data_IF_951155144586
#
_entry.id   IF_951155144586
#
_cell.length_a   1.000
_cell.length_b   1.000
_cell.length_c   1.000
_cell.angle_alpha   90.00
_cell.angle_beta   90.00
_cell.angle_gamma   90.00
#
_symmetry.space_group_name_H-M   'P 1'
#
loop_
_entity.id
_entity.type
_entity.pdbx_description
1 polymer ?
#
# COMPACT_ATOMS: atom_id res chain seq x y z
N UNK A 1 -18.85 4.94 24.59
CA UNK A 1 -18.50 4.94 22.91
C UNK A 1 -18.17 3.52 22.76
N UNK A 2 -18.40 2.94 21.31
CA UNK A 2 -17.41 1.92 21.36
C UNK A 2 -17.71 2.06 19.78
N UNK A 3 -16.07 1.23 19.91
CA UNK A 3 -15.43 1.68 18.45
C UNK A 3 -15.26 0.66 18.25
N UNK A 4 -15.14 0.25 16.40
CA UNK A 4 -14.99 -0.66 15.53
C UNK A 4 -13.18 -0.70 15.08
N UNK A 5 -12.58 -1.09 15.09
CA UNK A 5 -11.39 -1.36 14.85
C UNK A 5 -10.68 -2.32 14.60
N UNK A 6 -9.98 -2.05 12.90
CA UNK A 6 -9.18 -3.21 13.11
C UNK A 6 -8.19 -3.85 14.03
N UNK A 7 -8.62 -4.36 14.26
CA UNK A 7 -7.20 -4.34 15.45
C UNK A 7 -7.14 -4.91 17.21
N UNK A 8 -8.37 -5.08 17.28
CA UNK A 8 -8.40 -6.07 18.69
C UNK A 8 -7.56 -6.96 18.77
N UNK A 9 -6.09 -6.57 19.64
CA UNK A 9 -4.87 -7.71 20.30
C UNK A 9 -3.86 -6.92 20.62
N UNK A 10 -3.10 -6.76 21.66
CA UNK A 10 -2.05 -6.89 22.41
C UNK A 10 -1.19 -5.92 21.87
N UNK A 11 -0.49 -5.14 22.81
CA UNK A 11 0.26 -3.87 22.86
C UNK A 11 1.19 -3.69 22.23
N UNK A 12 2.09 -4.46 21.06
CA UNK A 12 3.26 -4.57 20.70
C UNK A 12 2.97 -3.77 19.34
N UNK A 13 2.16 -4.00 18.34
CA UNK A 13 2.00 -3.62 17.48
C UNK A 13 0.29 -3.67 16.87
N UNK A 14 0.08 -2.47 16.32
CA UNK A 14 -1.80 -2.82 15.73
C UNK A 14 -1.48 -3.16 14.28
N UNK A 15 -2.46 -4.15 14.23
CA UNK A 15 -2.76 -5.81 13.20
C UNK A 15 -2.22 -4.98 11.64
N UNK A 16 -2.83 -3.78 11.72
CA UNK A 16 -2.36 -2.93 10.25
C UNK A 16 -0.99 -2.39 10.15
N UNK A 17 -0.36 -2.29 11.37
CA UNK A 17 1.54 -2.15 10.94
C UNK A 17 1.88 -3.36 10.34
N UNK A 18 1.22 -4.41 11.43
CA UNK A 18 2.03 -5.68 10.97
C UNK A 18 2.21 -6.14 9.63
N UNK A 19 0.46 -6.12 9.13
CA UNK A 19 0.27 -6.50 7.69
C UNK A 19 0.78 -5.76 6.79
N UNK A 20 1.05 -4.33 7.04
CA UNK A 20 1.82 -4.06 6.09
C UNK A 20 3.20 -3.83 6.12
N UNK A 21 3.91 -4.13 7.25
CA UNK A 21 5.45 -5.22 7.17
C UNK A 21 5.40 -6.46 6.82
N UNK A 22 4.28 -6.72 6.68
CA UNK A 22 4.25 -7.99 5.97
C UNK A 22 4.43 -8.25 4.63
N UNK A 23 3.07 -7.45 3.66
CA UNK A 23 3.53 -6.52 2.53
C UNK A 23 4.58 -6.09 1.88
N UNK A 24 5.15 -5.22 2.63
CA UNK A 24 6.73 -4.92 2.34
C UNK A 24 7.55 -6.05 2.13
N UNK A 25 7.62 -6.54 3.24
CA UNK A 25 8.72 -7.70 2.86
C UNK A 25 8.28 -8.86 1.71
N UNK A 26 7.25 -8.48 1.36
CA UNK A 26 6.80 -9.24 0.30
C UNK A 26 7.45 -8.78 -1.16
N UNK A 27 7.19 -7.26 -1.01
CA UNK A 27 7.93 -6.50 -2.06
C UNK A 27 9.38 -6.58 -2.05
N UNK A 28 10.02 -6.36 -0.94
CA UNK A 28 11.14 -6.68 -1.05
C UNK A 28 12.32 -8.15 -1.38
N UNK A 29 10.99 -8.67 -1.40
CA UNK A 29 11.61 -10.56 -1.91
C UNK A 29 11.78 -10.37 -3.66
N UNK A 30 10.97 -9.64 -3.74
CA UNK A 30 10.43 -9.13 -5.42
C UNK A 30 12.03 -9.03 -5.91
N UNK A 31 12.50 -7.96 -5.09
CA UNK A 31 13.83 -7.23 -5.32
C UNK A 31 14.89 -8.11 -5.37
N UNK A 32 14.63 -8.40 -4.60
CA UNK A 32 15.87 -10.07 -4.16
C UNK A 32 15.89 -10.70 -5.23
N UNK A 33 14.52 -11.70 -5.75
CA UNK A 33 14.74 -12.32 -6.93
C UNK A 33 15.17 -11.63 -7.93
N UNK A 34 14.71 -10.32 -8.11
CA UNK A 34 15.29 -9.18 -9.22
C UNK A 34 16.54 -9.65 -9.67
N UNK A 35 17.52 -9.16 -8.07
CA UNK A 35 18.65 -9.23 -8.21
C UNK A 35 19.65 -10.71 -8.29
N UNK A 36 18.97 -11.47 -7.82
CA UNK A 36 19.55 -12.60 -8.24
C UNK A 36 19.60 -13.27 -10.03
N UNK A 37 18.15 -12.70 -10.35
CA UNK A 37 18.42 -13.17 -11.96
C UNK A 37 19.38 -12.21 -11.91
N UNK A 38 19.35 -10.99 -12.19
CA UNK A 38 20.29 -10.28 -12.80
C UNK A 38 21.86 -10.39 -12.90
N UNK A 39 22.33 -10.69 -11.48
CA UNK A 39 23.50 -12.02 -10.58
C UNK A 39 23.75 -12.70 -11.61
N UNK A 40 23.02 -13.56 -12.28
CA UNK A 40 22.67 -14.62 -13.13
C UNK A 40 23.58 -14.07 -14.46
N UNK A 41 23.15 -13.42 -14.83
CA UNK A 41 22.94 -12.98 -16.46
C UNK A 41 24.25 -12.26 -16.33
N UNK A 42 24.80 -11.45 -15.20
CA UNK A 42 26.36 -10.35 -15.40
C UNK A 42 27.23 -11.76 -15.25
N UNK A 43 27.39 -12.75 -14.81
CA UNK A 43 28.38 -14.03 -14.27
C UNK A 43 28.64 -14.74 -15.67
N UNK A 44 27.33 -14.79 -16.81
CA UNK A 44 27.43 -14.64 -17.95
C UNK A 44 28.20 -14.33 -19.20
N UNK A 45 28.30 -12.78 -18.48
CA UNK A 45 28.91 -12.31 -19.74
C UNK A 45 30.04 -12.17 -19.57
N UNK A 46 31.26 -12.40 -18.87
CA UNK A 46 32.09 -12.70 -19.09
C UNK A 46 32.97 -11.80 -18.87
N UNK A 47 34.72 -11.74 -18.94
CA UNK A 47 35.44 -10.41 -19.14
C UNK A 47 36.33 -11.09 -20.59
N UNK A 48 35.93 -10.17 -21.55
CA UNK A 48 36.06 -10.08 -22.84
C UNK A 48 36.54 -9.12 -23.26
N UNK A 49 37.76 -8.76 -23.62
CA UNK A 49 38.61 -7.48 -24.08
C UNK A 49 38.16 -6.78 -25.78
N UNK A 50 37.14 -7.71 -26.58
CA UNK A 50 36.88 -7.06 -27.47
C UNK A 50 35.76 -6.30 -27.77
N UNK A 51 36.47 -5.00 -27.91
CA UNK A 51 35.43 -3.83 -27.87
C UNK A 51 33.43 -4.04 -28.94
N UNK A 52 33.76 -5.03 -30.08
CA UNK A 52 32.78 -5.13 -30.36
C UNK A 52 32.06 -6.46 -29.59
N UNK A 53 32.59 -6.99 -29.34
CA UNK A 53 32.05 -8.08 -28.45
C UNK A 53 31.53 -7.65 -27.17
N UNK A 54 31.62 -6.66 -26.61
CA UNK A 54 31.16 -6.00 -25.06
C UNK A 54 30.19 -5.34 -25.66
N UNK A 55 30.28 -4.76 -26.53
CA UNK A 55 28.79 -3.69 -27.27
C UNK A 55 27.52 -4.44 -27.18
N UNK A 56 27.91 -5.86 -27.85
CA UNK A 56 26.35 -6.40 -28.26
C UNK A 56 26.21 -7.37 -26.66
N UNK A 57 27.69 -7.29 -26.01
CA UNK A 57 26.81 -8.21 -24.69
C UNK A 57 25.79 -6.93 -23.68
N UNK A 58 26.74 -5.93 -24.20
CA UNK A 58 25.93 -4.74 -23.14
C UNK A 58 24.68 -4.38 -23.69
N UNK A 59 24.39 -4.35 -25.02
CA UNK A 59 22.98 -4.19 -25.16
C UNK A 59 21.72 -5.06 -24.87
N UNK A 60 22.45 -6.71 -25.43
CA UNK A 60 22.01 -7.75 -25.06
C UNK A 60 21.37 -7.78 -23.80
N UNK A 61 22.57 -7.21 -22.38
CA UNK A 61 22.30 -6.91 -21.04
C UNK A 61 20.88 -5.85 -20.80
N UNK A 62 21.63 -4.84 -21.48
CA UNK A 62 20.17 -3.73 -21.68
C UNK A 62 18.96 -3.75 -21.77
N UNK A 63 18.79 -4.97 -22.63
CA UNK A 63 17.52 -5.78 -22.98
C UNK A 63 16.57 -6.26 -22.33
N UNK A 64 17.86 -7.31 -21.34
CA UNK A 64 17.46 -7.97 -20.46
C UNK A 64 17.43 -7.61 -19.09
N UNK A 65 17.34 -6.49 -18.72
CA UNK A 65 17.78 -5.27 -17.72
C UNK A 65 16.40 -5.20 -18.03
N UNK A 66 15.83 -4.53 -18.78
CA UNK A 66 14.91 -3.47 -19.12
C UNK A 66 13.41 -4.58 -19.15
N UNK A 67 13.47 -6.07 -19.67
CA UNK A 67 12.48 -6.99 -19.38
C UNK A 67 11.84 -7.19 -18.32
N UNK A 68 13.12 -7.51 -17.49
CA UNK A 68 13.31 -8.01 -15.50
C UNK A 68 12.52 -6.81 -14.94
N UNK A 69 12.91 -5.51 -15.34
CA UNK A 69 12.61 -4.00 -14.56
C UNK A 69 10.95 -4.44 -14.77
N UNK A 70 10.57 -4.13 -15.93
CA UNK A 70 9.21 -4.29 -16.65
C UNK A 70 8.06 -5.37 -15.42
N UNK A 71 8.64 -7.21 -15.69
CA UNK A 71 8.28 -7.51 -14.97
C UNK A 71 8.06 -7.58 -13.40
N UNK A 72 9.45 -7.10 -12.56
CA UNK A 72 9.74 -6.50 -11.51
C UNK A 72 8.27 -5.41 -11.54
N UNK A 73 8.03 -4.53 -12.02
CA UNK A 73 7.11 -3.56 -11.73
C UNK A 73 5.71 -3.83 -11.99
N UNK A 74 5.17 -5.35 -12.73
CA UNK A 74 3.84 -5.64 -12.85
C UNK A 74 3.79 -6.41 -11.89
N UNK A 75 4.54 -7.26 -11.30
CA UNK A 75 4.74 -8.06 -9.83
C UNK A 75 4.48 -7.10 -9.30
N UNK A 76 4.93 -6.15 -9.19
CA UNK A 76 4.70 -4.83 -7.91
C UNK A 76 3.07 -4.49 -7.83
N UNK A 77 2.85 -4.15 -8.91
CA UNK A 77 1.89 -3.49 -9.05
C UNK A 77 0.64 -4.34 -8.71
N UNK A 78 0.18 -5.65 -9.34
CA UNK A 78 -0.48 -6.87 -8.83
C UNK A 78 0.19 -6.92 -6.82
N UNK A 79 1.19 -6.96 -6.41
CA UNK A 79 1.43 -7.10 -5.04
C UNK A 79 0.64 -5.76 -3.94
N UNK A 80 0.94 -4.25 -4.99
CA UNK A 80 0.00 -3.41 -4.04
C UNK A 80 -1.85 -4.10 -4.29
N UNK A 81 -1.95 -4.10 -5.33
CA UNK A 81 -3.62 -3.98 -5.44
C UNK A 81 -3.92 -4.81 -4.31
N UNK A 82 -4.05 -6.67 -4.53
CA UNK A 82 -3.88 -7.76 -3.48
C UNK A 82 -3.88 -6.84 -1.96
N UNK A 83 -2.88 -6.20 -1.60
CA UNK A 83 -2.37 -6.20 -0.27
C UNK A 83 -3.46 -4.84 0.20
N UNK A 84 -3.84 -3.79 -1.15
CA UNK A 84 -5.18 -2.75 -0.72
C UNK A 84 -6.65 -4.22 -0.39
N UNK A 85 -6.40 -4.88 -1.62
CA UNK A 85 -7.98 -5.48 -1.27
C UNK A 85 -7.83 -6.56 0.58
N UNK A 86 -6.49 -7.12 0.52
CA UNK A 86 -6.48 -7.42 1.63
C UNK A 86 -6.83 -6.59 2.97
N UNK A 87 -6.25 -5.80 3.34
CA UNK A 87 -6.34 -4.31 4.16
C UNK A 87 -8.41 -4.18 4.37
N UNK A 88 -8.46 -3.88 3.19
CA UNK A 88 -10.29 -3.51 3.12
C UNK A 88 -10.87 -4.61 3.35
N UNK A 89 -10.15 -6.03 3.46
CA UNK A 89 -11.54 -7.18 3.79
C UNK A 89 -11.21 -7.13 5.12
N UNK A 90 -9.94 -7.50 5.63
CA UNK A 90 -10.14 -7.31 7.11
C UNK A 90 -10.58 -6.41 7.48
N UNK A 91 -10.74 -5.08 7.60
CA UNK A 91 -11.52 -4.23 8.36
C UNK A 91 -13.09 -4.46 7.85
N UNK A 92 -13.65 -4.83 6.56
CA UNK A 92 -14.77 -4.91 7.19
C UNK A 92 -15.35 -6.51 7.97
N UNK A 93 -14.71 -7.54 7.61
CA UNK A 93 -14.49 -8.75 8.46
C UNK A 93 -14.60 -8.27 10.39
N UNK A 94 -13.50 -7.23 10.64
CA UNK A 94 -13.65 -6.77 11.85
C UNK A 94 -14.87 -5.63 12.53
N UNK A 95 -15.52 -5.64 11.60
CA UNK A 95 -16.97 -4.89 11.76
C UNK A 95 -18.09 -5.82 11.69
N UNK A 96 -18.11 -7.12 10.70
CA UNK A 96 -18.75 -8.18 10.75
C UNK A 96 -18.82 -8.51 12.25
N UNK A 97 -17.63 -9.23 12.39
CA UNK A 97 -17.22 -9.58 14.02
C UNK A 97 -17.86 -9.22 14.93
N UNK A 98 -17.94 -7.72 15.19
CA UNK A 98 -18.14 -7.04 15.81
C UNK A 98 -19.69 -7.21 16.05
N UNK A 99 -20.58 -6.93 15.17
CA UNK A 99 -21.60 -7.16 15.04
C UNK A 99 -22.66 -8.68 15.43
N UNK A 100 -21.45 -9.30 14.61
CA UNK A 100 -21.95 -10.98 14.92
C UNK A 100 -22.22 -11.07 16.73
N UNK A 101 -20.95 -10.98 17.05
CA UNK A 101 -20.53 -11.09 18.67
C UNK A 101 -21.64 -10.59 19.59
N UNK A 102 -22.23 -9.45 19.05
CA UNK A 102 -22.39 -8.65 20.13
C UNK A 102 -23.57 -8.69 20.04
N UNK A 103 -24.75 -8.51 18.89
CA UNK A 103 -26.13 -8.38 18.57
C UNK A 103 -27.00 -9.11 17.71
N UNK A 104 -25.68 -10.43 17.39
CA UNK A 104 -26.25 -11.53 16.65
C UNK A 104 -26.34 -11.31 15.22
N UNK A 105 -26.06 -10.68 14.23
CA UNK A 105 -26.26 -9.81 13.48
C UNK A 105 -25.51 -10.40 12.16
N UNK A 106 -25.52 -11.00 10.98
CA UNK A 106 -24.70 -11.23 9.88
C UNK A 106 -25.13 -10.25 8.47
N UNK A 107 -24.02 -9.86 8.02
CA UNK A 107 -23.92 -9.37 7.03
C UNK A 107 -23.87 -9.95 5.73
N UNK A 108 -24.17 -9.55 4.55
CA UNK A 108 -24.64 -10.18 2.85
C UNK A 108 -23.59 -9.74 2.11
N UNK A 109 -23.97 -10.36 1.07
CA UNK A 109 -22.67 -10.25 -0.14
C UNK A 109 -22.67 -8.94 -0.63
N UNK A 110 -23.31 -8.02 -0.85
CA UNK A 110 -23.27 -6.64 -0.83
C UNK A 110 -21.98 -5.67 -0.11
N UNK A 111 -22.25 -6.02 1.23
CA UNK A 111 -21.05 -5.70 1.87
C UNK A 111 -19.72 -5.78 1.21
N UNK A 112 -19.56 -6.75 1.24
CA UNK A 112 -18.69 -7.97 0.22
C UNK A 112 -17.73 -6.70 -0.86
N UNK A 113 -18.60 -6.47 -1.45
CA UNK A 113 -18.06 -5.59 -2.68
C UNK A 113 -17.49 -4.44 -2.31
N UNK A 114 -17.49 -3.53 -1.16
CA UNK A 114 -16.76 -2.35 -1.00
C UNK A 114 -15.14 -2.44 -1.16
N UNK A 115 -14.58 -3.66 -0.84
CA UNK A 115 -12.74 -3.95 -0.99
C UNK A 115 -12.95 -3.85 -2.49
N UNK A 116 -13.35 -4.03 -3.18
CA UNK A 116 -13.39 -3.95 -5.22
C UNK A 116 -13.13 -2.40 -5.55
N UNK A 117 -14.86 -1.74 -4.84
CA UNK A 117 -14.89 -0.43 -5.43
C UNK A 117 -14.13 0.62 -5.06
N UNK A 118 -13.22 0.20 -3.45
CA UNK A 118 -12.39 0.85 -2.97
C UNK A 118 -11.21 1.23 -3.44
N UNK A 119 -10.72 0.18 -3.80
CA UNK A 119 -9.11 -0.19 -4.59
C UNK A 119 -8.84 0.42 -5.90
N UNK A 120 -10.99 -0.01 -6.46
CA UNK A 120 -10.74 0.90 -7.68
C UNK A 120 -10.81 2.25 -8.25
N UNK A 121 -11.90 3.13 -7.16
CA UNK A 121 -11.89 4.45 -6.74
C UNK A 121 -9.84 4.87 -6.41
N UNK A 122 -9.25 4.26 -5.92
CA UNK A 122 -7.28 4.25 -5.73
C UNK A 122 -6.54 4.71 -6.63
N UNK A 123 -6.60 3.63 -7.72
CA UNK A 123 -6.48 3.02 -9.29
C UNK A 123 -6.55 4.43 -10.09
N UNK A 124 -7.77 4.90 -9.81
CA UNK A 124 -8.58 5.44 -10.52
C UNK A 124 -8.63 6.59 -10.29
N UNK A 125 -7.47 7.16 -9.65
CA UNK A 125 -7.27 8.38 -8.82
C UNK A 125 -8.92 9.18 -8.24
N UNK A 126 -9.58 8.48 -8.19
CA UNK A 126 -10.85 9.07 -7.30
C UNK A 126 -10.56 9.84 -6.25
N UNK A 127 -10.18 8.71 -5.44
CA UNK A 127 -9.74 9.77 -4.14
C UNK A 127 -8.79 11.02 -4.03
N UNK A 128 -8.10 11.25 -5.36
CA UNK A 128 -7.27 12.27 -5.43
C UNK A 128 -7.77 13.56 -6.34
N UNK A 129 -9.60 13.54 -6.38
CA UNK A 129 -10.05 14.21 -7.55
C UNK A 129 -9.25 13.98 -9.37
N UNK A 130 -9.24 12.82 -9.43
CA UNK A 130 -8.41 12.84 -10.75
C UNK A 130 -6.79 13.79 -10.80
N UNK A 131 -6.30 14.04 -9.91
CA UNK A 131 -5.03 14.64 -10.26
C UNK A 131 -3.84 14.06 -10.02
N UNK A 132 -3.98 12.53 -9.43
CA UNK A 132 -3.12 11.23 -8.95
C UNK A 132 -3.37 10.26 -9.52
N UNK A 133 -2.94 9.31 -9.63
CA UNK A 133 -2.90 7.62 -10.68
C UNK A 133 -2.15 6.82 -9.96
N UNK A 134 -2.45 5.73 -9.10
CA UNK A 134 -1.28 5.08 -8.45
C UNK A 134 -0.91 3.82 -9.94
N UNK A 135 -1.50 3.80 -10.71
CA UNK A 135 -0.96 3.30 -12.22
C UNK A 135 0.24 4.13 -12.70
N UNK A 136 -0.32 5.30 -13.20
CA UNK A 136 0.41 5.89 -13.69
C UNK A 136 2.00 6.25 -12.54
N UNK A 137 1.63 6.34 -11.25
CA UNK A 137 2.61 6.62 -10.61
C UNK A 137 4.12 5.16 -10.26
N UNK A 138 3.40 4.36 -10.62
CA UNK A 138 4.12 2.75 -10.34
C UNK A 138 4.66 2.71 -12.17
N UNK A 139 4.18 3.08 -13.11
CA UNK A 139 4.43 3.38 -14.41
C UNK A 139 6.06 4.57 -14.34
N UNK A 140 5.13 5.81 -13.57
CA UNK A 140 6.81 6.60 -13.69
C UNK A 140 7.78 6.31 -12.64
N UNK A 141 7.18 5.63 -11.71
CA UNK A 141 8.49 5.09 -10.99
C UNK A 141 9.64 3.74 -12.51
N UNK A 142 8.42 2.72 -12.34
CA UNK A 142 9.00 2.39 -13.78
C UNK A 142 10.54 2.78 -14.24
N UNK A 143 9.87 3.99 -15.59
CA UNK A 143 10.52 4.74 -15.94
C UNK A 143 11.52 5.26 -15.89
N UNK A 144 11.37 5.97 -14.49
CA UNK A 144 12.57 6.43 -14.02
C UNK A 144 13.53 5.63 -13.30
N UNK A 145 13.73 4.68 -13.00
CA UNK A 145 14.71 3.38 -12.72
C UNK A 145 14.80 2.69 -13.92
N UNK A 146 14.45 2.90 -15.37
CA UNK A 146 15.06 2.50 -16.38
C UNK A 146 16.12 3.23 -16.46
N UNK A 147 16.00 5.07 -16.86
CA UNK A 147 16.30 6.32 -16.82
C UNK A 147 17.56 5.92 -16.34
N UNK A 148 17.99 5.65 -14.68
CA UNK A 148 19.13 5.85 -13.76
C UNK A 148 19.58 4.39 -14.32
N UNK A 149 19.02 3.50 -14.48
CA UNK A 149 19.89 2.31 -15.02
C UNK A 149 20.86 2.40 -16.05
N UNK A 150 20.02 3.30 -17.42
CA UNK A 150 20.49 3.63 -18.31
C UNK A 150 21.95 4.53 -18.02
N UNK A 151 21.64 5.59 -17.20
CA UNK A 151 22.99 6.47 -16.96
C UNK A 151 24.18 6.03 -15.76
N UNK A 152 23.87 4.87 -15.02
CA UNK A 152 25.14 3.87 -14.16
C UNK A 152 25.80 2.84 -15.48
N UNK A 153 24.63 2.65 -16.79
CA UNK A 153 25.54 2.20 -18.17
C UNK A 153 26.57 2.70 -18.69
N UNK A 154 25.66 4.17 -19.12
CA UNK A 154 26.07 4.75 -19.90
C UNK A 154 27.48 5.80 -19.32
N UNK A 155 27.22 5.99 -17.78
CA UNK A 155 28.55 6.25 -17.12
C UNK A 155 29.66 5.24 -17.14
N UNK A 156 29.32 4.08 -16.61
CA UNK A 156 30.12 3.28 -16.52
C UNK A 156 31.06 3.14 -18.14
N UNK A 157 29.83 2.66 -18.86
CA UNK A 157 31.05 2.80 -20.54
C UNK A 157 31.91 4.29 -20.77
N UNK A 158 31.54 5.33 -20.29
CA UNK A 158 32.11 6.56 -20.96
C UNK A 158 33.57 6.39 -19.92
N UNK A 159 33.65 6.09 -18.89
CA UNK A 159 34.77 5.95 -18.07
C UNK A 159 35.55 4.62 -18.24
N UNK A 160 35.29 4.06 -19.44
CA UNK A 160 36.24 2.87 -19.84
C UNK A 160 36.38 1.75 -18.45
N UNK A 161 34.64 1.67 -17.44
CA UNK A 161 35.03 0.98 -16.81
C UNK A 161 34.76 -0.53 -17.26
N UNK A 162 35.02 -1.89 -16.76
CA UNK A 162 34.68 -2.83 -17.13
C UNK A 162 33.61 -3.59 -17.45
N UNK A 163 32.72 -4.18 -18.22
CA UNK A 163 31.33 -4.79 -17.80
C UNK A 163 30.95 -5.44 -17.03
N UNK A 164 31.73 -6.11 -16.36
CA UNK A 164 31.46 -6.82 -14.75
C UNK A 164 31.52 -5.92 -13.49
N UNK A 165 32.36 -4.84 -13.73
CA UNK A 165 32.63 -3.72 -12.71
C UNK A 165 30.88 -3.01 -12.99
N UNK A 166 30.83 -2.88 -14.03
CA UNK A 166 29.29 -1.99 -14.31
C UNK A 166 28.28 -2.86 -13.83
N UNK A 167 28.15 -3.99 -13.92
CA UNK A 167 26.98 -5.11 -13.90
C UNK A 167 26.84 -5.40 -12.25
N UNK A 168 28.01 -5.48 -11.51
CA UNK A 168 28.30 -5.06 -10.05
C UNK A 168 27.54 -3.87 -9.58
N UNK A 169 28.24 -3.08 -9.96
CA UNK A 169 27.19 -1.78 -9.63
C UNK A 169 25.57 -2.14 -9.69
N UNK A 170 25.20 -2.02 -10.64
CA UNK A 170 23.96 -2.65 -11.20
C UNK A 170 23.13 -3.57 -10.13
N UNK A 171 23.84 -4.60 -10.09
CA UNK A 171 23.48 -5.43 -8.75
C UNK A 171 23.23 -4.90 -6.87
N UNK A 172 24.28 -4.09 -7.24
CA UNK A 172 24.08 -3.23 -5.64
C UNK A 172 23.02 -2.13 -5.57
N UNK A 173 22.68 -1.63 -7.11
CA UNK A 173 21.55 -0.73 -7.13
C UNK A 173 20.26 -1.44 -7.23
N UNK A 174 19.88 -2.86 -7.46
CA UNK A 174 18.60 -3.23 -7.38
C UNK A 174 18.23 -4.22 -6.11
N UNK A 175 20.06 -4.18 -4.95
CA UNK A 175 19.92 -4.79 -3.87
C UNK A 175 19.04 -4.19 -2.68
N UNK A 176 18.04 -4.71 -1.75
CA UNK A 176 17.21 -3.83 -0.64
C UNK A 176 18.10 -3.92 0.08
N UNK A 177 19.44 -4.75 0.79
CA UNK A 177 20.47 -4.62 1.49
C UNK A 177 21.49 -3.61 1.10
N UNK A 178 21.30 -3.24 0.04
CA UNK A 178 22.53 -2.13 -0.07
C UNK A 178 22.38 -0.98 1.30
N UNK A 179 23.88 -0.82 1.90
CA UNK A 179 24.05 0.09 2.72
C UNK A 179 23.12 1.95 2.45
N UNK A 180 22.55 2.20 3.13
CA UNK A 180 21.65 3.63 2.55
C UNK A 180 23.34 4.55 2.29
N UNK A 181 24.30 4.85 2.95
CA UNK A 181 25.37 5.48 2.53
C UNK A 181 26.15 5.50 1.43
N UNK A 182 25.73 4.49 0.50
CA UNK A 182 25.78 4.61 -0.66
C UNK A 182 25.19 6.37 -1.56
N UNK A 183 26.42 6.96 -1.41
CA UNK A 183 25.64 8.25 -2.67
C UNK A 183 25.87 7.96 -4.01
N UNK A 184 24.75 7.09 -4.78
CA UNK A 184 24.36 6.95 -6.01
C UNK A 184 24.79 8.11 -6.75
N UNK A 185 24.19 9.79 -6.38
CA UNK A 185 24.34 10.96 -7.40
C UNK A 185 25.67 11.30 -7.22
N UNK A 186 26.84 11.18 -6.50
CA UNK A 186 28.20 11.03 -6.69
C UNK A 186 28.85 10.16 -7.84
N UNK A 187 28.55 9.00 -7.61
CA UNK A 187 29.20 8.53 -8.84
C UNK A 187 28.52 8.15 -9.77
N UNK A 188 27.30 8.11 -9.95
CA UNK A 188 26.08 8.04 -11.12
C UNK A 188 25.23 9.41 -11.24
N UNK A 189 25.53 10.52 -11.31
CA UNK A 189 24.88 11.67 -11.73
C UNK A 189 23.56 11.11 -12.21
N UNK A 190 22.34 11.69 -11.97
CA UNK A 190 21.56 11.61 -12.30
C UNK A 190 20.69 10.45 -11.63
N UNK A 191 21.30 9.82 -10.96
CA UNK A 191 20.47 8.64 -9.89
C UNK A 191 20.34 9.49 -8.31
N UNK A 192 18.71 9.47 -7.56
CA UNK A 192 18.20 9.73 -6.42
C UNK A 192 18.23 8.63 -5.19
N UNK A 193 17.85 7.39 -5.16
CA UNK A 193 17.50 6.77 -4.67
C UNK A 193 17.68 5.05 -5.35
N UNK A 194 17.65 4.55 -3.72
CA UNK A 194 17.60 2.60 -4.09
C UNK A 194 15.96 2.42 -4.91
N UNK A 195 16.34 1.61 -6.09
CA UNK A 195 14.86 0.97 -6.65
C UNK A 195 13.78 0.96 -5.63
N UNK A 196 14.26 -0.31 -4.32
CA UNK A 196 13.28 -0.85 -3.64
C UNK A 196 12.39 0.50 -2.21
N UNK A 197 13.30 1.91 -2.33
CA UNK A 197 12.52 2.72 -1.45
C UNK A 197 11.18 3.26 -1.79
N UNK A 198 11.29 3.73 -3.24
CA UNK A 198 9.84 4.24 -3.93
C UNK A 198 9.09 3.07 -4.03
N UNK A 199 9.16 2.00 -4.20
CA UNK A 199 8.13 1.06 -4.14
C UNK A 199 7.64 0.73 -2.87
N UNK A 200 8.38 0.62 -2.16
CA UNK A 200 7.99 0.86 -0.11
C UNK A 200 7.03 1.70 -0.30
N UNK A 201 7.58 3.04 -0.40
CA UNK A 201 6.88 4.14 -0.33
C UNK A 201 5.55 4.24 -0.75
N UNK A 202 5.50 4.11 -1.96
CA UNK A 202 4.49 3.72 -2.72
C UNK A 202 3.27 2.57 -2.63
N UNK A 203 3.73 1.41 -2.21
CA UNK A 203 2.87 0.27 -1.50
C UNK A 203 2.37 1.24 -0.24
N UNK A 204 3.05 1.53 0.67
CA UNK A 204 2.40 1.38 1.87
C UNK A 204 1.52 2.99 1.87
N UNK A 205 1.57 3.86 1.08
CA UNK A 205 0.55 5.10 0.87
C UNK A 205 -0.51 4.26 0.41
N UNK A 206 -0.29 3.46 -0.62
CA UNK A 206 -1.70 2.67 -1.66
C UNK A 206 -2.02 2.14 -0.64
N UNK A 207 -1.79 1.08 0.15
CA UNK A 207 -2.37 0.45 1.60
C UNK A 207 -3.07 1.31 2.74
N UNK A 208 -2.10 2.57 3.11
CA UNK A 208 -2.79 3.00 4.10
C UNK A 208 -4.09 3.72 3.57
N UNK A 209 -3.86 4.37 2.41
CA UNK A 209 -5.62 4.84 1.97
C UNK A 209 -6.11 4.11 1.50
N UNK A 210 -5.83 2.77 1.39
CA UNK A 210 -7.22 1.81 0.83
C UNK A 210 -7.86 1.36 2.40
N UNK A 211 -7.07 1.15 3.62
CA UNK A 211 -7.63 1.24 4.57
C UNK A 211 -8.55 2.69 5.39
N UNK A 212 -8.24 3.66 5.09
CA UNK A 212 -8.65 5.00 5.37
C UNK A 212 -10.18 5.27 4.23
N UNK A 213 -10.47 4.71 3.30
CA UNK A 213 -11.49 4.67 2.16
C UNK A 213 -12.62 3.56 2.79
N UNK A 214 -12.04 2.09 2.81
CA UNK A 214 -12.66 1.46 3.64
C UNK A 214 -13.27 1.76 4.64
N UNK A 215 -12.60 2.16 5.80
CA UNK A 215 -13.53 2.86 6.66
C UNK A 215 -14.50 3.88 6.75
N UNK A 216 -14.09 4.55 5.78
CA UNK A 216 -14.85 5.99 5.08
C UNK A 216 -16.04 5.13 4.33
N UNK A 217 -16.29 4.14 3.60
CA UNK A 217 -16.89 3.55 3.53
C UNK A 217 -17.76 2.41 4.51
N UNK A 218 -17.61 2.08 5.56
CA UNK A 218 -17.82 1.61 6.29
C UNK A 218 -18.69 2.76 7.54
N UNK A 219 -18.20 3.59 7.63
CA UNK A 219 -18.82 4.95 8.30
C UNK A 219 -20.25 5.42 7.79
N UNK A 220 -19.84 5.92 6.40
CA UNK A 220 -21.15 6.32 5.78
C UNK A 220 -22.22 5.15 5.82
N UNK A 221 -22.24 3.92 5.47
CA UNK A 221 -22.99 2.72 5.23
C UNK A 221 -23.41 1.83 6.68
N UNK A 222 -23.29 2.53 7.89
CA UNK A 222 -23.37 1.98 9.21
C UNK A 222 -23.95 3.17 9.63
N UNK A 223 -25.76 3.13 10.22
CA UNK A 223 -26.22 4.06 11.16
C UNK A 223 -26.57 4.48 11.99
N UNK A 224 -25.42 3.27 12.53
CA UNK A 224 -24.56 3.46 14.73
C UNK A 224 -23.36 4.35 14.47
N UNK A 225 -22.76 4.86 13.04
CA UNK A 225 -21.73 5.78 12.90
C UNK A 225 -22.10 6.93 13.86
N UNK A 226 -21.40 7.59 14.65
CA UNK A 226 -21.26 8.86 14.81
C UNK A 226 -19.74 9.44 14.50
N UNK A 227 -19.14 9.20 13.66
CA UNK A 227 -17.87 9.92 12.93
C UNK A 227 -16.38 8.55 12.70
N UNK A 228 -15.80 9.54 12.17
CA UNK A 228 -14.33 8.06 12.39
C UNK A 228 -13.23 9.16 13.14
N UNK A 229 -12.64 8.36 14.29
CA UNK A 229 -11.66 8.65 14.79
C UNK A 229 -10.33 8.42 14.10
N UNK A 230 -9.82 9.72 14.01
CA UNK A 230 -8.10 9.38 13.86
C UNK A 230 -7.29 9.00 14.95
N UNK A 231 -6.54 7.81 14.49
CA UNK A 231 -5.53 7.41 15.44
C UNK A 231 -4.17 7.55 14.96
N UNK A 232 -2.91 8.51 15.25
CA UNK A 232 -2.24 8.33 14.74
C UNK A 232 -0.88 7.09 15.40
N UNK A 233 0.26 6.59 14.90
CA UNK A 233 1.27 5.71 14.92
C UNK A 233 1.82 6.09 16.23
N UNK A 234 2.03 7.14 16.91
CA UNK A 234 2.64 7.87 17.66
C UNK A 234 4.09 7.31 18.30
N UNK A 235 4.88 7.16 17.16
CA UNK A 235 5.83 6.92 17.07
C UNK A 235 6.66 7.83 17.31
N UNK A 236 8.38 7.88 17.61
CA UNK A 236 9.13 8.95 17.37
C UNK A 236 9.40 9.95 15.96
N UNK A 237 8.43 9.27 14.82
CA UNK A 237 8.79 9.89 13.79
C UNK A 237 7.28 10.29 13.55
N UNK A 238 6.32 10.12 14.28
CA UNK A 238 5.09 11.10 14.16
C UNK A 238 4.88 12.29 13.71
N UNK A 239 4.77 12.70 12.41
CA UNK A 239 4.76 14.34 12.45
C UNK A 239 3.51 14.66 13.41
N UNK A 240 3.81 16.12 13.45
CA UNK A 240 3.02 17.58 14.01
C UNK A 240 1.40 16.87 13.65
N UNK A 241 1.44 17.09 12.24
CA UNK A 241 0.02 17.42 11.71
C UNK A 241 -0.95 15.80 12.18
N UNK A 242 0.08 14.65 12.29
CA UNK A 242 -0.98 13.34 12.95
C UNK A 242 -0.95 13.53 14.27
N UNK A 243 -0.14 14.16 14.71
CA UNK A 243 -0.21 14.30 16.67
C UNK A 243 -1.60 15.08 16.53
N UNK A 244 -1.77 16.19 16.02
CA UNK A 244 -3.09 17.19 16.20
C UNK A 244 -3.88 16.21 15.43
N UNK A 245 -3.88 15.63 14.58
CA UNK A 245 -5.14 14.55 14.80
C UNK A 245 -5.53 13.23 15.70
N UNK A 246 -4.95 13.22 16.33
CA UNK A 246 -4.72 12.54 17.22
C UNK A 246 -6.19 12.30 18.03
N UNK A 247 -6.74 11.38 18.15
CA UNK A 247 -8.09 11.23 18.90
C UNK A 247 -9.05 12.10 18.68
N UNK A 248 -9.21 12.91 16.94
CA UNK A 248 -10.26 13.63 16.58
C UNK A 248 -11.23 12.61 16.10
N UNK A 249 -12.43 13.09 16.35
CA UNK A 249 -13.57 12.76 15.24
C UNK A 249 -14.00 13.70 14.34
N UNK A 250 -14.35 12.85 12.73
CA UNK A 250 -14.64 13.08 11.64
C UNK A 250 -15.70 13.31 10.96
N UNK A 251 -16.47 13.78 10.57
CA UNK A 251 -17.60 12.96 9.54
C UNK A 251 -16.86 12.67 8.26
N UNK A 252 -17.82 11.33 7.51
CA UNK A 252 -16.83 10.54 6.82
C UNK A 252 -16.79 11.63 5.43
N UNK A 253 -17.09 12.26 5.20
CA UNK A 253 -16.55 13.39 4.16
C UNK A 253 -15.94 14.46 4.49
N UNK A 254 -15.21 14.67 5.81
CA UNK A 254 -14.34 15.55 6.16
C UNK A 254 -12.92 14.61 6.87
N UNK A 255 -13.20 13.65 6.52
CA UNK A 255 -11.87 12.92 7.29
C UNK A 255 -10.85 13.41 5.90
N UNK A 256 -9.37 13.83 6.53
CA UNK A 256 -8.52 14.58 5.90
C UNK A 256 -7.68 13.01 5.29
N UNK A 257 -7.04 13.17 4.37
CA UNK A 257 -6.50 12.11 3.64
C UNK A 257 -5.15 12.47 4.32
N UNK A 258 -4.67 10.96 4.65
CA UNK A 258 -2.84 10.88 5.44
C UNK A 258 -2.32 11.17 4.01
N UNK A 259 -1.07 11.69 5.03
CA UNK A 259 0.09 11.86 3.93
C UNK A 259 1.10 10.63 3.22
N UNK A 260 1.74 11.12 2.55
CA UNK A 260 2.34 9.67 1.81
C UNK A 260 2.92 9.28 2.74
N UNK A 261 3.27 7.86 3.07
CA UNK A 261 4.21 6.89 3.88
C UNK A 261 3.49 6.84 5.43
N UNK A 262 2.48 7.56 5.38
CA UNK A 262 1.70 7.56 6.76
C UNK A 262 1.47 6.27 7.09
N UNK A 263 1.18 6.14 8.40
CA UNK A 263 0.57 4.87 8.84
C UNK A 263 -0.33 5.05 10.41
N UNK A 264 -1.01 5.67 9.95
CA UNK A 264 -1.94 6.49 10.83
C UNK A 264 -2.97 5.36 10.73
N UNK A 265 -4.24 4.87 11.70
CA UNK A 265 -5.40 4.31 11.42
C UNK A 265 -6.29 4.74 11.83
N UNK A 266 -7.69 4.19 11.71
CA UNK A 266 -9.07 4.91 11.91
C UNK A 266 -9.88 3.60 12.42
N UNK A 267 -10.89 4.45 13.37
CA UNK A 267 -11.96 3.31 14.06
C UNK A 267 -12.91 4.50 14.33
N UNK A 268 -14.18 3.73 13.48
CA UNK A 268 -15.30 4.14 13.36
C UNK A 268 -16.09 4.03 14.86
N UNK A 269 -16.38 5.50 15.04
CA UNK A 269 -17.54 5.91 16.44
C UNK A 269 -18.55 5.19 16.50
N UNK A 270 -19.06 4.52 17.52
CA UNK A 270 -20.71 4.25 17.59
C UNK A 270 -20.78 4.95 19.11
N UNK A 271 -21.94 5.11 19.02
CA UNK A 271 -22.68 5.23 20.85
C UNK A 271 -21.87 3.83 21.50
N UNK A 272 -22.42 4.30 22.91
CA UNK A 272 -22.30 2.98 23.67
C UNK A 272 -23.26 2.34 23.39
N UNK A 273 -22.74 0.81 23.83
CA UNK A 273 -23.07 -0.35 23.75
C UNK A 273 -24.69 -0.80 24.20
N UNK A 274 -25.22 -0.26 25.46
CA UNK A 274 -26.56 -0.06 25.97
C UNK A 274 -27.58 0.43 24.89
N UNK A 275 -27.21 1.84 24.46
CA UNK A 275 -27.57 2.98 23.48
C UNK A 275 -27.75 1.48 22.00
N UNK A 276 -27.20 1.21 21.82
CA UNK A 276 -27.02 0.47 20.20
C UNK A 276 -27.77 -0.70 20.52
N UNK A 277 -27.71 -1.29 21.89
CA UNK A 277 -28.91 -2.72 22.10
C UNK A 277 -30.42 -2.33 22.55
N UNK A 278 -30.25 -0.79 23.18
CA UNK A 278 -31.79 -0.28 22.86
C UNK A 278 -32.51 -0.20 21.19
N UNK A 279 -32.01 0.89 20.20
CA UNK A 279 -32.31 0.56 19.24
C UNK A 279 -32.25 -0.08 18.53
N UNK A 280 -31.40 -0.95 18.65
CA UNK A 280 -31.67 -2.51 17.84
C UNK A 280 -32.08 -3.67 18.17
N UNK A 281 -32.97 -3.57 19.79
CA UNK A 281 -34.27 -3.97 20.39
C UNK A 281 -35.35 -3.33 19.85
N UNK A 282 -35.53 -2.03 19.99
CA UNK A 282 -36.53 -1.36 19.71
C UNK A 282 -37.39 -1.33 17.89
N UNK A 283 -35.94 -1.40 17.18
CA UNK A 283 -36.07 -1.99 16.12
C UNK A 283 -36.65 -3.58 15.33
N UNK A 284 -36.18 -4.16 16.32
CA UNK A 284 -36.39 -5.73 16.18
C UNK A 284 -38.15 -6.33 16.65
N UNK A 285 -38.45 -5.02 17.44
CA UNK A 285 -39.75 -5.06 18.38
C UNK A 285 -40.75 -4.62 17.22
N UNK A 286 -40.73 -4.19 16.48
CA UNK A 286 -40.77 -3.38 15.04
C UNK A 286 -41.04 -2.34 15.00
N UNK A 287 -40.46 -0.98 16.21
CA UNK A 287 -40.43 0.27 16.13
C UNK A 287 -39.58 0.28 14.18
N UNK A 288 -40.39 1.69 13.93
CA UNK A 288 -39.77 1.72 12.48
C UNK A 288 -38.28 2.88 12.38
N UNK A 289 -37.60 2.16 11.92
CA UNK A 289 -36.06 2.87 11.91
C UNK A 289 -35.72 2.72 10.14
N UNK A 290 -36.12 3.52 9.51
CA UNK A 290 -35.69 2.95 8.05
C UNK A 290 -34.25 3.19 7.33
N UNK A 291 -33.46 3.55 8.41
CA UNK A 291 -31.93 3.96 8.10
C UNK A 291 -31.22 2.20 8.78
N UNK A 292 -32.26 1.99 9.97
CA UNK A 292 -31.64 0.49 9.88
C UNK A 292 -32.22 -0.67 8.88
N UNK A 293 -33.39 -0.56 8.79
CA UNK A 293 -34.25 -1.14 7.54
C UNK A 293 -33.59 -0.82 6.30
N UNK A 294 -32.92 -0.13 5.62
CA UNK A 294 -31.84 0.14 4.89
C UNK A 294 -30.86 -0.48 4.92
N UNK A 295 -29.92 -0.08 5.71
CA UNK A 295 -28.71 -0.88 6.15
C UNK A 295 -29.10 -2.23 5.98
N UNK A 296 -29.72 -2.81 7.09
CA UNK A 296 -29.99 -4.39 6.97
C UNK A 296 -30.57 -5.16 5.43
N UNK A 297 -30.80 -4.14 4.70
CA UNK A 297 -31.42 -4.77 3.22
C UNK A 297 -30.04 -4.87 2.63
N UNK A 298 -29.49 -3.64 2.98
CA UNK A 298 -28.14 -3.23 2.17
C UNK A 298 -27.16 -4.49 2.55
N UNK A 299 -27.26 -5.06 4.00
CA UNK A 299 -26.47 -6.63 4.00
C UNK A 299 -26.90 -7.27 3.76
N UNK A 300 -28.47 -7.84 2.81
CA UNK A 300 -28.48 -8.87 2.49
C UNK A 300 -29.73 -9.67 3.23
N UNK A 301 -30.12 -8.81 4.35
CA UNK A 301 -31.51 -9.13 5.49
C UNK A 301 -32.14 -9.28 4.99
N UNK A 302 -33.12 -10.08 5.36
CA UNK A 302 -34.44 -10.07 5.00
C UNK A 302 -35.73 -9.91 6.69
N UNK A 303 -36.10 -8.92 6.77
CA UNK A 303 -36.74 -8.96 8.18
C UNK A 303 -37.96 -9.79 7.98
#
# INVERSE_FOLDING_TARGET
MAKIFFGFGNKKKNPFEQMTEEELKKIMKLFEEAKKDLSKKVKKMGNTKSDRLQKIMLNDAIESLNGNIKELYEKLGRQIDDAMLDVCKKSIEAEQQFFRLNFGLQFGKSYMSIPTSVVNDIRNGKIYNRQWYLSDAIWRDQKSKLDEINAIIGTGVAEGRSTYDIAKDLEKYVDPRAKKDWAWSKVYPGTAKRIDYNAQRLARTAISHAYEQCTVQQAKNNPLSQGIEWISAMGERTCQICQDRDGKIYQPDELPLDHPNGLCTYAVVLPDMDEIASRLGAWVAGNPDYALDEWYSNLGGEK
#
